data_IF_746505634919
#
_entry.id   IF_746505634919
#
_cell.length_a   1.000
_cell.length_b   1.000
_cell.length_c   1.000
_cell.angle_alpha   90.00
_cell.angle_beta   90.00
_cell.angle_gamma   90.00
#
_symmetry.space_group_name_H-M   'P 1'
#
loop_
_entity.id
_entity.type
_entity.pdbx_description
1 polymer ?
#
# COMPACT_ATOMS: atom_id res chain seq x y z
N UNK A 1 -4.70 4.37 26.52
CA UNK A 1 -5.06 3.00 25.75
C UNK A 1 -6.22 2.62 25.62
N UNK A 2 -7.61 3.21 26.34
CA UNK A 2 -8.63 2.97 26.52
C UNK A 2 -9.04 3.02 24.74
N UNK A 3 -10.13 2.34 24.50
CA UNK A 3 -10.87 2.70 22.75
C UNK A 3 -9.95 2.99 21.96
N UNK A 4 -8.83 2.81 21.68
CA UNK A 4 -8.05 3.48 21.09
C UNK A 4 -7.06 1.88 20.30
N UNK A 5 -7.87 0.98 20.08
CA UNK A 5 -7.48 -0.71 19.46
C UNK A 5 -6.56 -0.64 18.30
N UNK A 6 -7.89 0.57 17.49
CA UNK A 6 -7.45 0.37 15.98
C UNK A 6 -5.82 1.38 15.50
N UNK A 7 -5.69 1.79 16.67
CA UNK A 7 -4.22 2.82 16.35
C UNK A 7 -3.16 2.02 16.34
N UNK A 8 -3.42 0.46 17.32
CA UNK A 8 -2.36 -0.32 16.96
C UNK A 8 -2.12 -0.72 15.57
N UNK A 9 -0.63 -0.65 15.66
CA UNK A 9 -0.20 -1.49 14.33
C UNK A 9 0.31 -2.89 14.71
N UNK A 10 -0.66 -3.95 14.21
CA UNK A 10 -0.59 -5.07 14.98
C UNK A 10 1.25 -5.75 13.67
N UNK A 11 1.48 -6.50 14.27
CA UNK A 11 2.06 -7.60 13.48
C UNK A 11 1.51 -8.59 12.92
N UNK A 12 2.40 -9.00 11.84
CA UNK A 12 1.44 -9.27 10.74
C UNK A 12 2.56 -10.66 10.56
N UNK A 13 3.08 -11.17 11.16
CA UNK A 13 4.32 -11.87 11.36
C UNK A 13 4.50 -12.62 10.14
N UNK A 14 5.50 -11.57 8.93
CA UNK A 14 5.67 -11.71 8.36
C UNK A 14 7.17 -12.08 7.84
N UNK A 15 7.77 -12.10 9.05
CA UNK A 15 9.18 -12.13 9.44
C UNK A 15 10.25 -11.58 8.92
N UNK A 16 9.64 -10.68 7.99
CA UNK A 16 11.15 -10.00 7.53
C UNK A 16 12.00 -9.20 8.53
N UNK A 17 11.90 -8.93 9.85
CA UNK A 17 12.42 -8.67 10.87
C UNK A 17 13.76 -9.37 11.19
N UNK A 18 12.89 -10.90 11.55
CA UNK A 18 13.71 -11.76 11.79
C UNK A 18 15.32 -12.05 10.79
N UNK A 19 14.49 -11.98 9.44
CA UNK A 19 15.27 -12.33 8.35
C UNK A 19 16.54 -11.21 8.01
N UNK A 20 16.26 -10.23 8.67
CA UNK A 20 16.86 -9.08 8.33
C UNK A 20 17.95 -9.19 9.65
N UNK A 21 17.49 -9.33 10.64
CA UNK A 21 18.62 -8.94 11.96
C UNK A 21 19.59 -10.69 12.06
N UNK A 22 19.24 -11.68 11.07
CA UNK A 22 19.32 -13.37 11.15
C UNK A 22 21.02 -13.03 10.37
N UNK A 23 20.66 -11.99 8.88
CA UNK A 23 21.88 -11.56 8.75
C UNK A 23 22.50 -10.50 8.89
N UNK A 24 23.07 -10.16 9.60
CA UNK A 24 23.41 -9.25 10.87
C UNK A 24 22.98 -7.98 10.18
N UNK A 25 22.05 -7.66 9.52
CA UNK A 25 21.46 -6.32 8.78
C UNK A 25 19.94 -5.74 9.61
N UNK A 26 19.94 -4.43 9.46
CA UNK A 26 19.61 -3.56 10.45
C UNK A 26 17.92 -4.16 10.71
N UNK A 27 17.57 -3.83 11.50
CA UNK A 27 15.99 -4.43 12.08
C UNK A 27 15.00 -3.77 10.76
N UNK A 28 14.20 -4.19 10.40
CA UNK A 28 13.34 -3.83 9.08
C UNK A 28 11.96 -4.44 9.41
N UNK A 29 10.54 -3.77 9.21
CA UNK A 29 9.51 -4.64 9.14
C UNK A 29 9.20 -3.99 8.01
N UNK A 30 7.94 -5.25 6.79
CA UNK A 30 7.26 -5.16 5.72
C UNK A 30 6.51 -4.07 5.72
N UNK A 31 5.38 -3.38 6.81
CA UNK A 31 4.79 -2.45 6.68
C UNK A 31 5.04 -1.12 7.38
N UNK A 32 5.85 -1.48 8.57
CA UNK A 32 6.24 -0.04 9.44
C UNK A 32 7.84 0.70 9.07
N UNK A 33 7.88 1.30 8.62
CA UNK A 33 8.91 2.17 7.56
C UNK A 33 10.17 2.65 8.78
N UNK A 34 9.33 2.70 10.34
CA UNK A 34 9.91 3.65 11.34
C UNK A 34 11.12 2.50 12.28
N UNK A 35 10.35 1.16 11.64
CA UNK A 35 11.41 -0.02 12.30
C UNK A 35 12.96 0.22 12.52
N UNK A 36 13.68 0.12 13.01
CA UNK A 36 15.28 0.00 13.06
C UNK A 36 15.71 1.72 12.56
N UNK A 37 15.08 2.54 12.56
CA UNK A 37 14.78 3.99 12.20
C UNK A 37 14.30 4.72 12.85
N UNK A 38 13.86 4.82 14.75
CA UNK A 38 12.91 5.54 15.51
C UNK A 38 13.42 6.73 15.59
N UNK A 39 14.58 7.43 16.03
CA UNK A 39 15.04 8.72 15.73
C UNK A 39 15.23 8.92 14.80
N UNK A 40 14.68 8.80 13.55
CA UNK A 40 14.62 9.66 12.21
C UNK A 40 12.96 9.76 11.97
N UNK A 41 12.38 9.02 11.75
CA UNK A 41 11.22 8.38 11.16
C UNK A 41 10.04 7.52 12.46
N UNK A 42 9.86 7.52 14.32
CA UNK A 42 9.29 7.10 15.44
C UNK A 42 8.61 8.43 15.31
N UNK A 43 8.05 7.96 16.25
CA UNK A 43 6.47 8.65 17.05
C UNK A 43 7.06 10.03 16.67
N UNK A 44 6.14 11.39 16.42
CA UNK A 44 6.37 12.69 16.84
C UNK A 44 7.58 13.46 15.66
N UNK A 45 8.08 12.26 14.88
CA UNK A 45 9.43 13.13 13.97
C UNK A 45 8.65 13.37 12.49
N UNK A 46 7.19 13.29 12.53
CA UNK A 46 6.56 14.06 11.20
C UNK A 46 6.64 15.58 11.59
N UNK A 47 7.08 15.90 11.19
CA UNK A 47 6.90 17.87 11.25
C UNK A 47 5.91 18.29 10.36
N UNK A 48 5.10 19.33 10.62
CA UNK A 48 3.76 19.83 9.69
C UNK A 48 4.89 20.38 8.60
N UNK A 49 4.05 20.86 7.56
CA UNK A 49 4.88 21.42 5.94
C UNK A 49 4.43 22.90 6.25
N UNK A 50 5.57 23.57 5.63
CA UNK A 50 5.40 25.18 5.74
C UNK A 50 4.71 25.29 5.12
N UNK A 51 4.55 24.37 3.66
CA UNK A 51 3.49 24.69 2.38
C UNK A 51 2.49 23.58 2.22
N UNK A 52 1.47 24.06 2.52
CA UNK A 52 0.06 23.02 1.96
C UNK A 52 0.23 22.69 0.88
N UNK A 53 0.33 21.24 0.24
CA UNK A 53 -0.69 20.86 -0.78
C UNK A 53 -1.75 20.20 -1.09
N UNK A 54 -2.55 20.08 -2.21
CA UNK A 54 -3.20 19.15 -2.40
C UNK A 54 -2.73 18.09 -3.21
N UNK A 55 -2.68 17.02 -2.83
CA UNK A 55 -1.99 15.24 -3.50
C UNK A 55 -3.19 14.61 -3.53
N UNK A 56 -3.06 13.70 -4.78
CA UNK A 56 -3.97 12.88 -5.52
C UNK A 56 -3.35 11.96 -5.62
N UNK A 57 -3.44 11.00 -4.75
CA UNK A 57 -2.78 9.33 -5.29
C UNK A 57 -4.02 8.23 -5.51
N UNK A 58 -3.71 8.17 -6.47
CA UNK A 58 -3.77 6.88 -7.47
C UNK A 58 -3.65 5.99 -7.04
N UNK A 59 -4.47 4.83 -6.66
CA UNK A 59 -4.42 3.40 -5.91
C UNK A 59 -4.16 3.31 -4.46
N UNK A 60 -4.91 2.47 -4.10
CA UNK A 60 -5.47 1.95 -2.67
C UNK A 60 -4.79 1.56 -1.95
N UNK A 61 -3.47 0.79 -2.74
CA UNK A 61 -2.78 -0.04 -2.24
C UNK A 61 -1.60 0.06 -1.16
N UNK A 62 -1.09 -0.42 -0.10
CA UNK A 62 0.06 -0.34 0.71
C UNK A 62 0.54 0.90 0.48
N UNK A 63 1.02 1.24 -0.54
CA UNK A 63 2.22 2.48 -0.70
C UNK A 63 1.13 3.62 -0.79
N UNK A 64 0.13 3.49 -1.68
CA UNK A 64 -0.65 5.03 -1.82
C UNK A 64 -1.29 5.28 -0.17
N UNK A 65 -1.73 4.65 0.62
CA UNK A 65 -2.34 4.42 1.95
C UNK A 65 -1.46 4.76 3.05
N UNK A 66 0.05 4.48 2.89
CA UNK A 66 1.12 5.27 3.65
C UNK A 66 1.67 6.49 3.17
N UNK A 67 1.78 6.75 2.02
CA UNK A 67 1.74 8.00 1.59
C UNK A 67 0.62 9.44 2.02
N UNK A 68 -0.28 8.26 1.89
CA UNK A 68 -1.52 9.20 2.02
C UNK A 68 -1.99 9.67 3.93
N UNK A 69 -1.47 8.85 4.43
CA UNK A 69 -1.27 8.84 6.11
C UNK A 69 -0.42 10.11 6.19
N UNK A 70 0.94 9.45 5.66
CA UNK A 70 2.20 10.89 6.02
C UNK A 70 1.75 11.79 5.47
N UNK A 71 1.26 12.47 3.99
CA UNK A 71 0.88 13.27 4.02
C UNK A 71 -0.18 14.54 4.45
N UNK A 72 -0.95 13.31 4.90
CA UNK A 72 -2.03 13.88 5.58
C UNK A 72 -1.71 14.55 7.29
N UNK A 73 -0.38 13.57 7.59
CA UNK A 73 -0.09 13.93 8.93
C UNK A 73 0.98 15.39 8.92
N UNK A 74 1.32 14.89 7.90
CA UNK A 74 2.39 16.85 7.88
C UNK A 74 1.40 17.98 7.48
N UNK A 75 -0.06 17.83 7.40
CA UNK A 75 -0.98 18.78 6.74
C UNK A 75 -1.40 18.44 5.86
N UNK A 76 -0.73 18.03 4.62
CA UNK A 76 -1.10 17.89 3.05
C UNK A 76 -2.98 17.77 2.98
N UNK A 77 -3.59 18.31 2.47
CA UNK A 77 -5.29 17.55 1.23
C UNK A 77 -3.84 16.58 0.98
N UNK A 78 -5.06 15.19 1.18
CA UNK A 78 -4.16 14.07 0.47
C UNK A 78 -5.85 13.29 0.14
N UNK A 79 -6.15 12.97 -1.42
CA UNK A 79 -7.22 12.31 -1.51
C UNK A 79 -6.66 10.97 -2.24
N UNK A 80 -7.01 9.60 -1.98
CA UNK A 80 -6.97 8.68 -2.35
C UNK A 80 -7.82 8.23 -3.42
N UNK A 81 -7.83 7.64 -4.50
CA UNK A 81 -8.13 6.90 -5.30
C UNK A 81 -8.28 5.15 -5.44
N UNK A 82 -9.24 4.60 -5.37
CA UNK A 82 -9.32 3.59 -5.35
C UNK A 82 -10.16 2.54 -6.34
N UNK A 83 -9.83 1.82 -7.75
CA UNK A 83 -10.46 1.32 -8.42
C UNK A 83 -11.88 0.54 -7.65
N UNK A 84 -11.44 -0.39 -6.97
CA UNK A 84 -11.87 -1.30 -6.32
C UNK A 84 -12.60 -0.52 -4.76
N UNK A 85 -14.09 -1.70 -4.41
CA UNK A 85 -14.36 -0.86 -3.39
C UNK A 85 -13.95 -1.20 -2.32
N UNK A 86 -13.14 -1.85 -2.15
CA UNK A 86 -12.00 -2.16 -1.13
C UNK A 86 -10.73 -1.42 -1.06
N UNK A 87 -10.06 -1.03 0.10
CA UNK A 87 -8.62 -0.73 0.16
C UNK A 87 -7.75 -1.66 0.30
N UNK A 88 -6.38 -1.61 -0.08
CA UNK A 88 -5.83 -2.65 0.48
C UNK A 88 -4.93 -3.54 -0.83
N UNK A 89 -5.36 -3.36 -2.26
CA UNK A 89 -4.36 -4.27 -3.55
C UNK A 89 -4.51 -5.53 -3.43
N UNK A 90 -3.34 -6.07 -3.67
CA UNK A 90 -2.66 -7.31 -3.48
C UNK A 90 -2.44 -7.91 -1.74
N UNK A 91 -2.03 -6.78 -0.68
CA UNK A 91 -2.42 -7.14 0.55
C UNK A 91 -3.52 -8.38 1.46
N UNK A 92 -4.40 -7.65 0.31
CA UNK A 92 -6.42 -7.98 0.58
C UNK A 92 -6.23 -9.36 -0.26
N UNK A 93 -6.02 -10.25 -0.82
CA UNK A 93 -5.92 -11.15 -1.48
C UNK A 93 -5.12 -12.06 -0.52
N UNK A 94 -3.75 -11.57 -0.43
CA UNK A 94 -2.83 -12.47 0.47
C UNK A 94 -3.70 -12.87 1.52
N UNK A 95 -4.14 -11.95 2.30
CA UNK A 95 -5.10 -12.38 3.74
C UNK A 95 -5.99 -13.29 3.55
N UNK A 96 -6.62 -13.84 2.06
CA UNK A 96 -7.36 -14.74 1.92
C UNK A 96 -6.61 -15.92 1.91
N UNK A 97 -5.02 -16.32 1.97
CA UNK A 97 -4.64 -17.19 1.43
C UNK A 97 -4.81 -18.12 3.27
N UNK A 98 -4.53 -19.19 3.18
CA UNK A 98 -4.78 -20.19 4.56
C UNK A 98 -3.10 -19.35 5.46
N UNK A 99 -3.68 -19.49 6.85
CA UNK A 99 -2.41 -18.81 8.13
C UNK A 99 -2.27 -17.48 7.34
N UNK A 100 -2.60 -16.65 6.24
CA UNK A 100 -2.37 -15.46 6.18
C UNK A 100 -3.58 -13.72 6.66
N UNK A 101 -4.22 -14.21 7.13
CA UNK A 101 -5.47 -13.46 7.69
C UNK A 101 -4.93 -12.31 8.05
N UNK A 102 -3.47 -12.50 9.00
CA UNK A 102 -3.06 -11.27 9.60
C UNK A 102 -2.39 -9.80 8.42
N UNK A 103 -1.99 -10.52 7.01
CA UNK A 103 -1.91 -9.39 6.23
C UNK A 103 -3.07 -8.58 6.01
N UNK A 104 -4.39 -8.84 6.34
CA UNK A 104 -5.35 -7.49 5.63
C UNK A 104 -4.98 -6.75 7.16
N UNK A 105 -4.38 -6.67 8.09
CA UNK A 105 -4.06 -5.59 9.22
C UNK A 105 -3.45 -4.80 8.42
N UNK A 106 -2.70 -4.82 7.89
CA UNK A 106 -1.87 -3.50 6.43
C UNK A 106 -2.95 -2.84 5.94
N UNK A 107 -3.53 -3.15 5.33
CA UNK A 107 -4.93 -2.15 4.74
C UNK A 107 -5.63 -1.53 5.73
N UNK A 108 -6.34 -2.39 6.84
CA UNK A 108 -6.70 -1.74 7.64
C UNK A 108 -6.22 -0.22 8.66
N UNK A 109 -5.35 -0.89 9.00
CA UNK A 109 -4.83 -0.16 10.05
C UNK A 109 -4.17 1.22 8.77
N UNK A 110 -3.45 1.27 7.39
CA UNK A 110 -3.04 1.86 6.88
C UNK A 110 -4.40 2.92 6.58
N UNK A 111 -5.05 2.49 6.60
CA UNK A 111 -6.92 3.13 5.75
C UNK A 111 -7.13 3.83 6.94
N UNK A 112 -7.41 3.26 8.61
CA UNK A 112 -7.82 4.20 9.16
C UNK A 112 -7.05 5.07 9.56
N UNK A 113 -5.71 4.86 10.01
CA UNK A 113 -4.95 5.69 10.16
C UNK A 113 -4.54 7.23 9.13
N UNK A 114 -4.79 6.94 7.56
CA UNK A 114 -5.22 7.72 6.81
C UNK A 114 -6.00 8.83 6.82
N UNK A 115 -7.30 8.22 6.86
CA UNK A 115 -8.62 8.82 7.66
C UNK A 115 -8.76 9.63 8.71
N UNK A 116 -7.86 8.50 9.89
CA UNK A 116 -7.99 10.11 10.85
C UNK A 116 -7.01 11.22 10.87
N UNK A 117 -6.07 11.12 10.27
CA UNK A 117 -5.04 12.12 9.61
C UNK A 117 -5.79 13.20 8.78
N UNK A 118 -6.70 12.74 8.55
CA UNK A 118 -7.62 13.93 7.41
C UNK A 118 -7.22 13.28 5.91
N UNK A 119 -7.11 12.51 5.04
CA UNK A 119 -6.92 11.92 4.04
C UNK A 119 -8.55 11.68 3.55
N UNK A 120 -8.32 12.01 2.24
CA UNK A 120 -9.98 11.37 1.66
C UNK A 120 -9.81 10.31 1.15
N UNK A 121 -10.74 9.20 1.58
CA UNK A 121 -10.36 7.87 0.37
C UNK A 121 -11.83 7.60 0.13
N UNK A 122 -11.59 7.73 -1.02
CA UNK A 122 -12.52 7.38 -2.33
C UNK A 122 -12.55 6.01 -3.23
N UNK A 123 -13.26 4.92 -2.72
CA UNK A 123 -13.49 3.64 -3.24
C UNK A 123 -14.27 3.86 -4.62
N UNK A 124 -14.23 2.41 -5.21
CA UNK A 124 -15.00 2.52 -6.56
C UNK A 124 -15.21 3.73 -7.65
N UNK A 125 -13.73 4.33 -7.54
CA UNK A 125 -13.21 5.71 -8.22
C UNK A 125 -12.05 5.14 -9.10
N UNK A 126 -12.27 4.33 -10.38
CA UNK A 126 -11.46 3.70 -10.97
C UNK A 126 -10.79 5.32 -11.97
N UNK A 127 -9.50 5.19 -12.77
CA UNK A 127 -8.70 6.69 -13.00
C UNK A 127 -8.56 5.70 -14.23
N UNK A 128 -9.13 6.12 -15.61
CA UNK A 128 -8.51 5.36 -17.12
C UNK A 128 -7.64 6.74 -17.29
N UNK A 129 -6.70 6.37 -18.40
CA UNK A 129 -6.00 7.09 -19.34
C UNK A 129 -6.53 8.15 -19.89
N UNK A 130 -7.76 7.99 -20.49
CA UNK A 130 -8.86 8.62 -20.98
C UNK A 130 -9.54 9.50 -20.53
N UNK A 131 -9.16 9.17 -19.25
CA UNK A 131 -10.23 10.01 -17.65
C UNK A 131 -9.44 11.17 -17.58
N UNK A 132 -7.39 11.09 -17.31
CA UNK A 132 -6.71 11.76 -16.57
C UNK A 132 -7.06 13.00 -16.90
N UNK A 133 -6.89 13.34 -17.98
CA UNK A 133 -7.23 15.15 -17.66
C UNK A 133 -8.03 15.50 -17.61
N UNK A 134 -9.22 14.90 -17.60
CA UNK A 134 -10.19 15.87 -16.61
C UNK A 134 -10.41 15.61 -15.43
N UNK A 135 -10.18 14.48 -14.59
CA UNK A 135 -9.60 14.26 -13.59
C UNK A 135 -8.74 15.33 -12.82
N UNK A 136 -7.55 15.81 -13.50
CA UNK A 136 -6.70 16.74 -13.15
C UNK A 136 -6.82 18.14 -13.43
N UNK A 137 -7.81 18.44 -14.39
CA UNK A 137 -8.93 19.36 -14.46
C UNK A 137 -9.86 19.73 -13.42
N UNK A 138 -10.35 18.65 -13.37
CA UNK A 138 -11.35 18.42 -12.14
C UNK A 138 -10.61 19.30 -10.28
N UNK A 139 -10.01 17.96 -9.99
CA UNK A 139 -9.13 18.41 -9.03
C UNK A 139 -7.92 19.54 -8.82
N UNK A 140 -7.31 19.83 -9.48
CA UNK A 140 -6.43 20.77 -9.19
C UNK A 140 -5.43 20.19 -8.30
N UNK A 141 -4.61 18.93 -8.63
CA UNK A 141 -3.62 18.80 -7.67
C UNK A 141 -2.71 19.30 -7.80
N UNK A 142 -1.68 19.15 -6.96
CA UNK A 142 0.03 20.15 -7.23
C UNK A 142 0.42 18.73 -7.12
N UNK A 143 0.15 17.85 -6.37
CA UNK A 143 1.12 16.57 -6.94
C UNK A 143 0.01 15.29 -7.08
N UNK A 144 0.53 14.53 -8.45
CA UNK A 144 0.11 13.12 -8.40
C UNK A 144 0.63 12.15 -7.55
N UNK A 145 0.29 10.74 -7.23
CA UNK A 145 1.08 9.92 -6.59
C UNK A 145 0.86 8.89 -7.34
N UNK A 146 1.61 7.86 -8.40
CA UNK A 146 0.97 6.82 -8.65
C UNK A 146 1.74 5.53 -7.93
N UNK A 147 0.20 5.20 -7.31
CA UNK A 147 0.75 3.58 -6.53
C UNK A 147 -0.08 2.70 -6.83
N UNK A 148 -0.30 2.33 -8.20
CA UNK A 148 -1.08 1.50 -9.16
C UNK A 148 -1.05 0.21 -8.89
N UNK A 149 0.00 -0.34 -8.44
CA UNK A 149 0.87 -1.69 -7.91
C UNK A 149 1.03 -2.44 -9.38
N UNK A 150 0.68 -3.79 -9.38
CA UNK A 150 1.41 -4.23 -9.94
C UNK A 150 0.25 -5.42 -10.64
N UNK A 151 0.85 -5.86 -12.08
CA UNK A 151 -0.09 -7.01 -11.85
C UNK A 151 0.52 -8.78 -12.42
N UNK A 152 -0.04 -9.77 -12.10
CA UNK A 152 0.75 -10.81 -12.09
C UNK A 152 0.57 -11.03 -13.82
N UNK A 153 2.03 -11.30 -14.01
CA UNK A 153 2.88 -11.88 -15.22
C UNK A 153 2.20 -13.61 -15.70
N UNK A 154 1.68 -13.57 -16.48
CA UNK A 154 0.57 -14.46 -17.12
C UNK A 154 1.06 -15.39 -18.28
N UNK A 155 2.63 -14.72 -18.51
CA UNK A 155 4.01 -15.04 -19.80
C UNK A 155 4.53 -15.82 -19.51
N UNK A 156 4.41 -17.18 -18.53
CA UNK A 156 5.60 -17.74 -18.04
C UNK A 156 6.44 -17.40 -17.68
N UNK A 157 7.26 -16.43 -17.75
CA UNK A 157 8.49 -15.45 -18.20
C UNK A 157 8.72 -16.09 -16.09
N UNK A 158 9.66 -16.53 -15.65
CA UNK A 158 10.65 -16.63 -14.56
C UNK A 158 11.76 -15.24 -14.81
N UNK A 159 11.45 -14.34 -13.80
CA UNK A 159 12.67 -13.38 -13.52
C UNK A 159 13.78 -13.86 -12.75
N UNK A 160 13.99 -15.28 -12.47
CA UNK A 160 15.18 -16.11 -12.10
C UNK A 160 15.55 -16.94 -12.76
N UNK A 161 15.16 -17.58 -13.58
CA UNK A 161 15.76 -17.87 -14.40
C UNK A 161 16.33 -16.94 -15.65
N UNK A 162 15.49 -15.93 -15.94
CA UNK A 162 15.16 -15.24 -17.15
C UNK A 162 14.35 -16.37 -18.18
N UNK A 163 13.79 -16.68 -18.49
CA UNK A 163 13.63 -18.05 -19.29
C UNK A 163 11.92 -18.40 -19.00
N UNK A 164 11.23 -18.12 -20.09
CA UNK A 164 9.87 -18.73 -19.70
C UNK A 164 9.79 -20.29 -18.95
N UNK A 165 8.37 -20.73 -18.40
CA UNK A 165 8.08 -22.01 -17.69
C UNK A 165 7.51 -22.78 -19.10
N UNK A 166 8.64 -24.10 -19.57
CA UNK A 166 8.23 -24.47 -20.16
C UNK A 166 6.67 -25.88 -19.91
N UNK A 167 5.79 -25.76 -20.87
CA UNK A 167 4.38 -25.83 -21.11
C UNK A 167 3.78 -24.64 -20.42
N UNK A 168 3.91 -23.48 -20.19
CA UNK A 168 2.92 -22.28 -19.22
C UNK A 168 1.96 -22.05 -20.57
N UNK A 169 2.46 -21.99 -22.17
CA UNK A 169 0.59 -21.84 -22.99
C UNK A 169 0.09 -23.43 -23.18
N UNK A 170 0.39 -24.57 -22.14
CA UNK A 170 -0.78 -25.16 -22.29
C UNK A 170 -2.16 -25.44 -21.93
N UNK A 171 -2.50 -23.62 -21.23
CA UNK A 171 -3.61 -23.39 -20.58
C UNK A 171 -3.50 -24.13 -19.12
N UNK A 172 -2.89 -24.81 -18.74
CA UNK A 172 -2.77 -25.03 -17.40
C UNK A 172 -2.34 -24.54 -16.54
N UNK A 173 -1.87 -23.30 -16.82
CA UNK A 173 -1.03 -22.45 -16.03
C UNK A 173 -1.86 -21.28 -15.81
N UNK A 174 -2.41 -20.90 -14.31
CA UNK A 174 -3.18 -19.64 -13.74
C UNK A 174 -2.34 -18.60 -12.69
N UNK A 175 -2.67 -17.28 -12.74
CA UNK A 175 -2.43 -16.61 -11.63
C UNK A 175 -2.51 -16.85 -10.28
N UNK A 176 -2.03 -16.65 -9.15
CA UNK A 176 -2.14 -17.01 -8.35
C UNK A 176 -3.45 -15.92 -7.42
N UNK A 177 -3.48 -14.77 -8.11
CA UNK A 177 -4.63 -14.38 -7.93
C UNK A 177 -5.92 -14.58 -8.41
N UNK A 178 -5.90 -15.86 -9.34
CA UNK A 178 -7.13 -16.65 -10.07
C UNK A 178 -7.54 -17.69 -9.17
N UNK A 179 -6.82 -17.83 -8.36
CA UNK A 179 -7.11 -19.09 -7.19
C UNK A 179 -8.16 -18.19 -5.81
N UNK A 180 -7.70 -17.23 -5.66
CA UNK A 180 -8.77 -16.56 -4.80
C UNK A 180 -9.76 -15.84 -4.84
#
# INVERSE_FOLDING_TARGET
EEGQADDIRTCVAANFCWKSVSRGARIQCVYNPALGREGAWGEGSLIKAETLKKVLVIGGGPAGLEYARVAAARGHSATVLESKSEFGGHVRLQSLLPSRAEFGEIARWLAHQAGKNGAELRSDSPVSEAGLDALLDAEQPDHVVLATGSSVCVDGFQGWTGEALPGWESGNCIGWDEVL
#
